data_IF_815170143061
#
_entry.id   IF_815170143061
#
_cell.length_a   1.000
_cell.length_b   1.000
_cell.length_c   1.000
_cell.angle_alpha   90.00
_cell.angle_beta   90.00
_cell.angle_gamma   90.00
#
_symmetry.space_group_name_H-M   'P 1'
#
loop_
_entity.id
_entity.type
_entity.pdbx_description
1 polymer ?
#
# COMPACT_ATOMS: atom_id res chain seq x y z
N UNK A 1 -59.71 48.81 1.94
CA UNK A 1 -59.53 48.02 0.64
C UNK A 1 -58.34 47.28 0.48
N UNK A 2 -58.26 46.51 0.04
CA UNK A 2 -57.47 45.00 0.04
C UNK A 2 -56.25 45.47 -0.84
N UNK A 3 -55.23 45.43 -0.99
CA UNK A 3 -54.14 44.47 -1.83
C UNK A 3 -53.38 43.38 -0.92
N UNK A 4 -53.74 42.29 -1.35
CA UNK A 4 -53.02 40.59 -0.90
C UNK A 4 -52.52 39.72 -2.01
N UNK A 5 -51.48 40.82 -2.63
CA UNK A 5 -50.54 39.91 -3.51
C UNK A 5 -50.12 38.25 -3.22
N UNK A 6 -50.78 37.26 -3.27
CA UNK A 6 -50.42 36.00 -3.15
C UNK A 6 -49.29 35.33 -4.14
N UNK A 7 -48.13 35.80 -3.68
CA UNK A 7 -46.96 35.27 -4.54
C UNK A 7 -46.93 33.77 -4.45
N UNK A 8 -47.18 32.94 -4.86
CA UNK A 8 -47.71 31.28 -4.79
C UNK A 8 -46.11 31.05 -5.70
N UNK A 9 -45.28 30.59 -5.05
CA UNK A 9 -43.95 30.08 -4.92
C UNK A 9 -44.36 28.45 -5.57
N UNK A 10 -44.91 28.41 -7.02
CA UNK A 10 -44.94 27.10 -7.49
C UNK A 10 -43.33 26.87 -8.01
N UNK A 11 -42.38 26.75 -7.13
CA UNK A 11 -41.00 26.86 -8.04
C UNK A 11 -41.19 24.98 -8.16
N UNK A 12 -40.95 25.33 -9.92
CA UNK A 12 -41.05 23.92 -10.83
C UNK A 12 -39.89 22.76 -9.57
N UNK A 13 -39.92 21.67 -9.45
CA UNK A 13 -38.82 21.16 -8.74
C UNK A 13 -38.12 20.64 -9.83
N UNK A 14 -36.78 21.45 -9.23
CA UNK A 14 -35.55 21.51 -9.28
C UNK A 14 -34.53 20.10 -9.95
N UNK A 15 -35.13 19.28 -11.74
CA UNK A 15 -34.14 18.27 -11.67
C UNK A 15 -32.86 18.17 -11.69
N UNK A 16 -32.86 17.32 -10.82
CA UNK A 16 -31.40 17.52 -10.87
C UNK A 16 -30.91 16.33 -12.11
N UNK A 17 -29.73 16.22 -12.86
CA UNK A 17 -28.89 15.35 -13.54
C UNK A 17 -27.85 14.69 -13.62
N UNK A 18 -27.83 13.34 -14.00
CA UNK A 18 -26.47 12.87 -13.65
C UNK A 18 -25.62 13.29 -14.81
N UNK A 19 -24.13 12.60 -14.84
CA UNK A 19 -23.36 12.65 -16.03
C UNK A 19 -23.34 12.22 -17.24
N UNK A 20 -24.74 11.63 -17.49
CA UNK A 20 -24.72 11.60 -18.39
C UNK A 20 -26.12 11.66 -19.03
N UNK A 21 -26.63 12.72 -18.35
CA UNK A 21 -27.86 13.52 -18.86
C UNK A 21 -29.29 13.06 -18.42
N UNK A 22 -29.73 12.11 -17.66
CA UNK A 22 -30.43 11.54 -16.90
C UNK A 22 -30.91 12.00 -15.74
N UNK A 23 -33.07 12.25 -15.87
CA UNK A 23 -33.09 13.09 -14.30
C UNK A 23 -33.17 12.18 -13.07
N UNK A 24 -32.17 12.42 -12.31
CA UNK A 24 -31.91 11.86 -11.04
C UNK A 24 -32.29 13.03 -9.66
N UNK A 25 -31.96 11.89 -8.97
CA UNK A 25 -32.37 13.06 -7.46
C UNK A 25 -31.19 13.23 -6.59
N UNK A 26 -31.08 14.14 -6.35
CA UNK A 26 -30.00 14.76 -5.39
C UNK A 26 -29.14 13.98 -4.74
N UNK A 27 -30.06 12.79 -4.11
CA UNK A 27 -29.67 11.73 -3.34
C UNK A 27 -28.40 10.60 -4.05
N UNK A 28 -29.40 10.70 -5.54
CA UNK A 28 -28.19 9.75 -5.99
C UNK A 28 -26.79 10.77 -6.68
N UNK A 29 -27.01 11.67 -6.47
CA UNK A 29 -25.75 12.47 -7.05
C UNK A 29 -24.78 12.58 -6.00
N UNK A 30 -25.13 12.55 -4.62
CA UNK A 30 -24.78 12.60 -3.28
C UNK A 30 -23.83 11.02 -2.84
N UNK A 31 -24.70 10.14 -3.09
CA UNK A 31 -24.28 8.93 -3.19
C UNK A 31 -22.94 8.55 -4.22
N UNK A 32 -23.20 8.65 -5.62
CA UNK A 32 -22.39 8.54 -6.67
C UNK A 32 -20.90 9.22 -6.06
N UNK A 33 -21.20 10.61 -5.98
CA UNK A 33 -20.07 11.17 -5.55
C UNK A 33 -19.07 10.58 -4.26
N UNK A 34 -19.79 10.33 -3.36
CA UNK A 34 -19.04 9.47 -1.96
C UNK A 34 -18.77 8.33 -2.77
N UNK A 35 -19.06 7.13 -3.31
CA UNK A 35 -18.75 5.60 -3.91
C UNK A 35 -17.17 6.65 -4.82
N UNK A 36 -17.45 7.10 -5.42
CA UNK A 36 -16.36 7.86 -5.95
C UNK A 36 -14.70 8.23 -5.34
N UNK A 37 -14.93 8.83 -4.09
CA UNK A 37 -13.67 9.30 -3.51
C UNK A 37 -13.52 8.09 -2.08
N UNK A 38 -14.25 7.36 -2.12
CA UNK A 38 -13.94 5.81 -1.55
C UNK A 38 -12.44 5.24 -2.34
N UNK A 39 -12.01 4.46 -1.33
CA UNK A 39 -10.97 3.22 -1.83
C UNK A 39 -12.08 2.28 -2.38
N UNK A 40 -11.56 1.71 -3.24
CA UNK A 40 -12.19 0.03 -3.62
C UNK A 40 -12.56 -0.77 -2.64
N UNK A 41 -11.39 -0.68 -1.75
CA UNK A 41 -11.65 -1.54 -1.26
C UNK A 41 -12.58 -1.99 0.36
N UNK A 42 -12.45 -0.31 0.92
CA UNK A 42 -13.81 0.28 1.12
C UNK A 42 -15.42 0.82 0.80
N UNK A 43 -15.43 0.60 -0.77
CA UNK A 43 -16.68 0.59 -1.38
C UNK A 43 -16.82 -0.72 -1.50
N UNK A 44 -15.82 -1.80 -1.73
CA UNK A 44 -16.52 -3.34 -1.63
C UNK A 44 -17.43 -3.38 0.16
N UNK A 45 -16.64 -3.68 0.91
CA UNK A 45 -16.96 -3.09 2.39
C UNK A 45 -18.42 -2.49 2.43
N UNK A 46 -18.72 -1.58 2.54
CA UNK A 46 -19.98 -0.98 2.15
C UNK A 46 -21.06 -1.89 1.61
N UNK A 47 -21.02 -1.45 0.48
CA UNK A 47 -21.81 -2.34 -0.67
C UNK A 47 -22.07 -3.85 -0.04
N UNK A 48 -21.45 -4.49 0.40
CA UNK A 48 -21.44 -5.97 1.07
C UNK A 48 -21.97 -5.74 2.56
N UNK A 49 -22.05 -4.91 3.12
CA UNK A 49 -22.65 -4.41 4.39
C UNK A 49 -24.65 -4.38 4.26
N UNK A 50 -24.75 -4.23 2.96
CA UNK A 50 -26.26 -3.54 2.40
C UNK A 50 -26.95 -5.20 2.09
N UNK A 51 -28.15 -5.73 2.67
CA UNK A 51 -29.28 -6.24 2.58
C UNK A 51 -29.37 -6.36 0.76
N UNK A 52 -29.06 -7.29 0.11
CA UNK A 52 -29.47 -7.64 -0.93
C UNK A 52 -30.59 -8.20 -1.47
N UNK A 53 -31.65 -7.23 -1.33
CA UNK A 53 -33.15 -8.06 -1.72
C UNK A 53 -34.33 -6.85 -1.04
N UNK A 54 -35.42 -6.96 -2.22
CA UNK A 54 -36.55 -6.41 -1.52
C UNK A 54 -36.72 -5.21 -0.67
N UNK A 55 -35.77 -4.49 -0.46
CA UNK A 55 -35.58 -3.23 -0.23
C UNK A 55 -35.86 -1.71 -0.27
N UNK A 56 -36.93 -0.89 -0.14
CA UNK A 56 -36.43 0.67 -1.14
C UNK A 56 -35.23 1.22 -1.24
N UNK A 57 -35.06 1.76 -2.33
CA UNK A 57 -34.18 2.60 -2.54
C UNK A 57 -33.38 3.55 -1.27
N UNK A 58 -34.77 4.28 -0.48
CA UNK A 58 -34.41 5.26 0.46
C UNK A 58 -33.78 4.32 1.86
N UNK A 59 -34.68 3.26 2.10
CA UNK A 59 -33.99 2.74 3.23
C UNK A 59 -32.76 1.60 2.97
N UNK A 60 -31.84 1.49 1.69
CA UNK A 60 -31.18 1.00 1.72
C UNK A 60 -30.01 2.25 1.46
N UNK A 61 -30.05 3.99 1.40
CA UNK A 61 -29.73 4.94 1.42
C UNK A 61 -29.23 5.28 2.80
N UNK A 62 -30.41 4.81 3.47
CA UNK A 62 -30.90 4.84 5.22
C UNK A 62 -29.28 4.18 5.71
N UNK A 63 -29.77 2.77 5.96
CA UNK A 63 -28.41 2.35 5.83
C UNK A 63 -27.37 1.95 5.98
N UNK A 64 -26.94 3.34 4.25
CA UNK A 64 -25.31 3.64 4.26
C UNK A 64 -25.04 4.25 4.82
N UNK A 65 -25.56 5.38 5.41
CA UNK A 65 -25.42 6.36 5.95
C UNK A 65 -25.06 5.91 7.25
N UNK A 66 -26.27 5.12 7.84
CA UNK A 66 -25.69 4.60 9.34
C UNK A 66 -24.27 3.96 9.72
N UNK A 67 -23.97 3.40 8.48
CA UNK A 67 -22.73 2.51 8.61
C UNK A 67 -21.99 3.19 8.43
N UNK A 68 -21.62 4.21 7.91
CA UNK A 68 -21.08 5.18 7.40
C UNK A 68 -20.34 6.03 8.63
N UNK A 69 -21.94 6.54 9.46
CA UNK A 69 -21.77 7.25 10.81
C UNK A 69 -21.08 6.32 11.51
N UNK A 70 -21.38 5.06 11.87
CA UNK A 70 -21.49 4.44 12.71
C UNK A 70 -19.65 3.68 12.68
N UNK A 71 -18.99 3.94 11.30
CA UNK A 71 -17.66 3.02 10.99
C UNK A 71 -16.54 3.71 10.72
N UNK A 72 -17.60 5.06 10.10
CA UNK A 72 -15.85 6.16 8.96
C UNK A 72 -16.05 7.43 9.02
N UNK A 73 -16.75 8.13 10.33
CA UNK A 73 -16.75 9.16 10.67
C UNK A 73 -17.63 9.36 11.87
N UNK A 74 -17.16 10.31 12.87
CA UNK A 74 -17.66 11.16 13.76
C UNK A 74 -18.68 12.19 13.63
N UNK A 75 -19.72 11.79 13.22
CA UNK A 75 -20.86 12.78 13.36
C UNK A 75 -22.32 12.05 13.37
N UNK A 76 -23.31 12.74 14.32
CA UNK A 76 -24.26 12.68 15.03
C UNK A 76 -25.64 13.30 14.04
N UNK A 77 -26.40 12.22 13.52
CA UNK A 77 -27.56 12.38 12.41
C UNK A 77 -28.65 12.58 13.48
N UNK A 78 -29.55 14.13 12.87
CA UNK A 78 -30.64 14.28 13.55
C UNK A 78 -31.76 14.40 12.62
N UNK A 79 -32.68 14.23 12.25
CA UNK A 79 -34.07 13.98 11.76
C UNK A 79 -33.97 15.61 10.97
N UNK A 80 -34.05 15.23 9.76
CA UNK A 80 -34.13 15.81 8.84
C UNK A 80 -34.13 17.32 8.19
N UNK A 81 -32.75 17.63 8.20
CA UNK A 81 -32.20 18.86 7.85
C UNK A 81 -30.76 18.89 7.88
N UNK A 82 -30.12 19.35 6.59
CA UNK A 82 -29.09 19.69 6.37
C UNK A 82 -27.71 19.55 7.56
N UNK A 83 -26.33 18.62 6.85
CA UNK A 83 -25.49 18.49 7.76
C UNK A 83 -25.16 20.02 7.42
N UNK A 84 -25.49 20.70 9.17
CA UNK A 84 -24.94 21.85 9.76
C UNK A 84 -23.40 20.90 9.93
N UNK A 85 -22.77 20.86 9.59
CA UNK A 85 -21.73 21.24 10.51
C UNK A 85 -20.89 22.16 11.31
N UNK A 86 -21.50 21.44 12.82
CA UNK A 86 -21.08 22.12 13.91
C UNK A 86 -19.15 22.09 13.74
N UNK A 87 -18.74 23.07 13.33
CA UNK A 87 -17.15 23.72 13.76
C UNK A 87 -17.25 23.29 14.63
N UNK A 88 -16.63 22.45 15.31
CA UNK A 88 -15.58 22.52 16.62
C UNK A 88 -14.20 23.88 16.51
N UNK A 89 -14.65 23.97 17.52
CA UNK A 89 -14.17 25.17 17.95
C UNK A 89 -12.95 24.05 18.63
N UNK A 90 -12.04 23.52 17.53
CA UNK A 90 -10.83 22.96 18.16
C UNK A 90 -10.04 24.33 18.07
N UNK A 91 -9.80 24.56 19.32
CA UNK A 91 -8.32 25.76 19.82
C UNK A 91 -7.47 24.76 19.08
N UNK A 92 -6.89 25.76 18.11
CA UNK A 92 -5.32 25.57 17.83
C UNK A 92 -5.10 24.09 17.37
N UNK A 93 -5.36 23.56 16.89
CA UNK A 93 -4.56 22.13 15.83
C UNK A 93 -4.20 22.60 14.79
N UNK A 94 -2.97 22.01 14.21
CA UNK A 94 -2.59 22.33 12.53
C UNK A 94 -3.18 22.45 11.53
N UNK A 95 -2.55 22.97 10.30
CA UNK A 95 -3.17 22.67 9.20
C UNK A 95 -3.16 21.55 8.43
N UNK A 96 -4.61 20.50 8.25
CA UNK A 96 -4.16 19.40 7.72
C UNK A 96 -3.35 19.01 6.64
N UNK A 97 -2.23 18.71 7.04
CA UNK A 97 -1.35 18.45 6.05
C UNK A 97 -1.40 17.65 4.99
N UNK A 98 -1.16 18.06 3.80
CA UNK A 98 -1.90 17.19 2.30
C UNK A 98 -0.81 15.74 2.73
N UNK A 99 -1.52 14.17 2.15
CA UNK A 99 -0.30 13.52 2.76
C UNK A 99 0.91 13.50 2.00
N UNK A 100 2.23 13.20 2.28
CA UNK A 100 3.66 13.22 1.53
C UNK A 100 3.05 12.31 0.04
N UNK A 101 4.12 12.69 -0.77
CA UNK A 101 3.69 11.91 -1.96
C UNK A 101 4.64 11.13 -1.93
N UNK A 102 3.99 9.76 -2.72
CA UNK A 102 4.87 8.73 -2.98
C UNK A 102 5.81 8.78 -3.58
N UNK A 103 7.12 8.39 -3.59
CA UNK A 103 8.20 8.15 -4.65
C UNK A 103 8.01 7.96 -6.03
N UNK A 104 6.99 7.65 -6.72
CA UNK A 104 6.60 7.76 -8.09
C UNK A 104 6.24 8.78 -8.27
N UNK A 105 4.54 9.31 -7.51
CA UNK A 105 4.02 10.89 -7.59
C UNK A 105 5.43 12.02 -7.58
N UNK A 106 6.23 11.85 -6.47
CA UNK A 106 7.32 12.92 -6.60
C UNK A 106 7.98 12.84 -8.07
N UNK A 107 8.27 11.58 -8.60
CA UNK A 107 8.90 11.71 -9.43
C UNK A 107 8.38 11.92 -10.89
N UNK A 108 7.23 11.86 -10.69
CA UNK A 108 6.46 12.56 -11.95
C UNK A 108 6.02 13.99 -12.06
N UNK A 109 6.22 14.59 -10.51
CA UNK A 109 6.24 16.00 -10.96
C UNK A 109 7.79 16.36 -11.09
N UNK A 110 8.84 15.84 -10.56
CA UNK A 110 10.44 15.82 -11.38
C UNK A 110 10.42 15.76 -12.91
N UNK A 111 9.48 14.82 -13.37
CA UNK A 111 9.60 15.20 -15.27
C UNK A 111 8.52 15.56 -15.51
N UNK A 112 7.61 16.21 -15.26
CA UNK A 112 6.87 17.18 -15.39
C UNK A 112 7.76 18.47 -15.16
N UNK A 113 8.52 18.92 -14.38
CA UNK A 113 9.31 20.25 -14.20
C UNK A 113 10.58 19.80 -15.25
N UNK A 114 10.95 19.01 -15.29
CA UNK A 114 12.40 18.93 -15.87
C UNK A 114 11.73 19.57 -17.49
N UNK A 115 12.97 19.75 -18.52
CA UNK A 115 12.84 19.70 -20.18
C UNK A 115 12.87 18.83 -20.26
N UNK A 116 12.08 18.56 -21.61
CA UNK A 116 12.30 17.00 -22.30
C UNK A 116 13.30 16.44 -22.67
N UNK A 117 13.94 15.27 -22.77
CA UNK A 117 15.55 15.01 -22.96
C UNK A 117 15.99 15.92 -23.88
N UNK A 118 15.29 16.05 -25.25
CA UNK A 118 15.70 17.06 -26.80
C UNK A 118 15.49 17.86 -26.60
N UNK A 119 15.04 18.39 -25.45
CA UNK A 119 15.89 20.05 -25.10
C UNK A 119 16.87 20.21 -24.16
N UNK A 120 17.09 19.49 -23.35
CA UNK A 120 17.92 19.63 -21.88
C UNK A 120 18.97 19.93 -22.28
N UNK A 121 20.20 20.00 -23.02
CA UNK A 121 21.05 19.98 -23.45
C UNK A 121 21.47 21.41 -23.83
N UNK A 122 19.96 22.27 -24.65
CA UNK A 122 19.83 23.70 -24.53
C UNK A 122 19.77 24.03 -23.13
N UNK A 123 19.20 23.62 -21.97
CA UNK A 123 18.84 23.94 -20.93
C UNK A 123 20.15 24.16 -20.14
N UNK A 124 21.84 23.66 -20.45
CA UNK A 124 22.34 23.30 -20.19
C UNK A 124 22.42 22.04 -19.18
N UNK A 125 21.43 21.38 -19.27
CA UNK A 125 21.54 19.74 -18.27
C UNK A 125 21.57 17.94 -18.84
N UNK A 126 22.15 17.30 -18.21
CA UNK A 126 22.99 16.33 -18.77
C UNK A 126 21.50 15.33 -19.90
N UNK A 127 21.61 15.42 -20.86
CA UNK A 127 20.66 14.85 -21.76
C UNK A 127 20.14 13.31 -20.82
N UNK A 128 21.37 12.21 -20.75
CA UNK A 128 21.05 11.02 -20.25
C UNK A 128 20.52 10.95 -18.60
N UNK A 129 20.53 11.87 -18.23
CA UNK A 129 19.73 12.27 -16.13
C UNK A 129 18.46 12.21 -16.84
N UNK A 130 18.65 13.20 -17.57
CA UNK A 130 16.75 13.63 -17.75
C UNK A 130 15.66 12.49 -18.79
N UNK A 131 16.52 11.83 -19.69
CA UNK A 131 16.27 10.52 -19.94
C UNK A 131 15.92 9.51 -19.56
N UNK A 132 16.50 9.36 -17.85
CA UNK A 132 17.10 8.52 -17.22
C UNK A 132 15.12 8.68 -16.11
N UNK A 133 15.27 9.60 -15.80
CA UNK A 133 13.96 10.25 -15.06
C UNK A 133 12.78 10.06 -15.71
N UNK A 134 12.54 10.29 -16.93
CA UNK A 134 11.48 10.04 -18.19
C UNK A 134 11.42 8.15 -18.06
N UNK A 135 12.76 7.49 -18.89
CA UNK A 135 11.93 6.27 -18.43
C UNK A 135 11.21 5.16 -17.54
N UNK A 136 12.54 6.45 -16.22
CA UNK A 136 11.86 5.07 -15.33
C UNK A 136 10.37 5.51 -14.84
N UNK A 137 10.20 6.84 -14.88
CA UNK A 137 8.70 7.17 -14.61
C UNK A 137 7.86 5.88 -15.84
N UNK A 138 8.03 5.75 -17.02
CA UNK A 138 7.13 5.25 -18.12
C UNK A 138 7.72 3.59 -17.68
N UNK A 139 8.79 3.45 -17.29
CA UNK A 139 8.70 1.66 -16.93
C UNK A 139 7.85 1.38 -15.34
N UNK A 140 7.44 2.48 -14.64
CA UNK A 140 7.01 2.53 -13.20
C UNK A 140 5.40 2.12 -13.81
N UNK A 141 4.94 2.64 -15.15
CA UNK A 141 3.45 3.20 -15.54
C UNK A 141 3.26 1.61 -15.82
N UNK A 142 4.49 1.63 -16.79
CA UNK A 142 4.36 -0.18 -17.40
C UNK A 142 4.30 -1.66 -16.71
N UNK A 143 4.67 -1.38 -15.37
CA UNK A 143 4.30 -2.45 -14.84
C UNK A 143 5.92 -2.29 -12.90
N UNK A 144 5.62 -2.90 -11.92
CA UNK A 144 5.91 -2.90 -10.71
C UNK A 144 7.87 -2.50 -10.93
N UNK A 145 7.98 -1.21 -10.74
CA UNK A 145 9.36 -1.09 -10.50
C UNK A 145 10.00 -0.85 -8.88
N UNK A 146 11.08 -1.04 -8.43
CA UNK A 146 12.00 -1.29 -7.45
C UNK A 146 11.84 0.11 -6.97
N UNK A 147 11.46 0.35 -5.41
CA UNK A 147 11.34 1.62 -4.85
C UNK A 147 12.73 2.50 -4.70
N UNK A 148 13.61 1.42 -4.78
CA UNK A 148 15.17 1.97 -3.99
C UNK A 148 15.41 2.29 -5.22
N UNK A 149 15.16 1.55 -6.97
CA UNK A 149 15.83 2.38 -8.05
C UNK A 149 14.80 3.82 -7.99
N UNK A 150 13.95 3.83 -8.19
CA UNK A 150 12.84 5.05 -8.12
C UNK A 150 13.46 6.22 -7.10
N UNK A 151 13.57 5.93 -6.18
CA UNK A 151 14.35 6.63 -5.11
C UNK A 151 15.69 7.18 -5.63
N UNK A 152 16.58 6.43 -6.07
CA UNK A 152 18.05 6.48 -6.51
C UNK A 152 17.47 7.65 -7.77
N UNK A 153 16.59 7.71 -8.82
CA UNK A 153 16.47 8.47 -9.62
C UNK A 153 15.55 10.12 -9.44
N UNK A 154 14.56 9.85 -8.18
CA UNK A 154 14.54 10.99 -7.60
C UNK A 154 15.19 11.96 -7.32
N UNK A 155 16.18 11.50 -6.46
CA UNK A 155 17.64 12.45 -6.08
C UNK A 155 18.03 12.96 -6.87
N UNK A 156 18.32 12.11 -8.01
CA UNK A 156 19.18 13.00 -9.16
C UNK A 156 18.23 13.64 -9.68
N UNK A 157 17.12 13.63 -10.22
CA UNK A 157 16.11 14.10 -10.84
C UNK A 157 16.11 15.84 -10.11
N UNK A 158 15.72 15.69 -8.45
CA UNK A 158 15.59 16.23 -7.81
C UNK A 158 17.10 17.43 -7.79
N UNK A 159 17.99 17.32 -8.38
CA UNK A 159 19.35 17.56 -7.97
C UNK A 159 19.51 18.62 -9.42
N UNK A 160 18.72 18.16 -10.48
CA UNK A 160 18.92 19.17 -11.81
C UNK A 160 17.69 20.02 -11.88
N UNK A 161 16.36 19.83 -10.84
CA UNK A 161 15.52 20.86 -10.92
C UNK A 161 16.28 22.64 -11.16
N UNK A 162 17.49 23.08 -9.77
CA UNK A 162 17.74 24.53 -9.84
C UNK A 162 18.25 24.79 -11.18
N UNK A 163 19.36 23.89 -11.79
CA UNK A 163 19.77 23.99 -13.20
C UNK A 163 18.32 24.32 -14.02
N UNK A 164 17.83 23.73 -14.30
CA UNK A 164 16.17 23.31 -14.99
C UNK A 164 15.53 25.04 -15.29
N UNK A 165 15.60 25.26 -13.87
CA UNK A 165 14.97 26.60 -13.47
C UNK A 165 15.26 27.97 -13.33
N UNK A 166 16.85 27.75 -13.62
CA UNK A 166 17.71 29.14 -13.09
C UNK A 166 17.25 30.06 -13.80
N UNK A 167 16.49 30.16 -14.97
CA UNK A 167 16.44 31.12 -15.80
C UNK A 167 14.58 31.69 -15.37
N UNK A 168 14.40 30.96 -14.59
CA UNK A 168 12.92 31.57 -14.25
C UNK A 168 12.28 31.50 -12.97
N UNK A 169 13.52 31.85 -11.68
CA UNK A 169 13.53 32.25 -10.89
C UNK A 169 13.75 31.06 -9.98
N UNK A 170 14.26 30.21 -10.21
CA UNK A 170 14.59 28.79 -9.52
C UNK A 170 13.49 28.08 -9.09
N UNK A 171 13.19 26.75 -8.45
CA UNK A 171 12.32 26.16 -8.15
C UNK A 171 11.23 26.43 -7.19
N UNK A 172 10.25 26.45 -7.40
CA UNK A 172 9.18 26.66 -6.22
C UNK A 172 9.52 25.86 -4.99
N UNK A 173 9.55 26.86 -3.57
CA UNK A 173 9.52 26.47 -2.11
C UNK A 173 8.98 25.23 -1.85
N UNK A 174 7.53 25.07 -2.26
CA UNK A 174 6.63 24.10 -2.10
C UNK A 174 6.51 22.98 -3.06
N UNK A 175 7.10 23.01 -4.41
CA UNK A 175 8.06 21.82 -4.82
C UNK A 175 8.99 21.27 -4.05
N UNK A 176 9.97 21.80 -3.72
CA UNK A 176 11.04 21.33 -3.44
C UNK A 176 10.61 20.72 -2.00
N UNK A 177 10.38 21.15 -1.11
CA UNK A 177 9.85 21.09 0.38
C UNK A 177 9.02 19.76 0.43
N UNK A 178 8.00 19.51 -0.98
CA UNK A 178 7.23 17.90 -1.20
C UNK A 178 8.10 17.41 -1.73
N UNK A 179 9.41 16.98 -2.23
CA UNK A 179 10.09 16.82 -2.79
C UNK A 179 10.81 15.95 -1.62
N UNK A 180 11.21 17.09 -0.46
CA UNK A 180 11.83 16.81 0.30
C UNK A 180 11.37 15.58 1.26
N UNK A 181 10.05 15.78 1.57
CA UNK A 181 8.82 15.04 2.51
C UNK A 181 8.78 13.82 2.06
N UNK A 182 8.89 13.72 0.42
CA UNK A 182 8.70 12.11 -0.40
C UNK A 182 9.89 11.42 -0.39
N UNK A 183 11.54 12.15 -0.03
CA UNK A 183 12.38 11.42 -0.24
C UNK A 183 12.89 10.77 0.94
N UNK A 184 12.56 11.98 2.01
CA UNK A 184 12.81 11.17 3.27
C UNK A 184 11.83 10.30 4.26
N UNK A 185 10.30 10.14 3.28
CA UNK A 185 8.95 9.28 4.20
C UNK A 185 9.65 8.14 3.32
N UNK A 186 10.37 7.72 2.38
CA UNK A 186 10.67 6.66 1.64
C UNK A 186 12.05 6.09 1.69
N UNK A 187 12.68 6.61 2.62
CA UNK A 187 13.94 6.82 3.55
C UNK A 187 13.56 6.43 4.54
N UNK A 188 12.42 6.67 5.37
CA UNK A 188 12.23 6.22 6.64
C UNK A 188 11.50 4.49 6.53
N UNK A 189 10.78 4.25 5.16
CA UNK A 189 10.67 3.43 5.16
C UNK A 189 11.37 2.39 4.56
N UNK A 190 12.87 2.63 4.28
CA UNK A 190 13.61 1.75 3.71
C UNK A 190 14.38 1.25 5.22
N UNK A 191 14.74 2.26 5.97
CA UNK A 191 15.32 2.15 7.30
C UNK A 191 14.46 1.62 8.12
N UNK A 192 13.41 1.44 8.18
CA UNK A 192 12.44 0.54 9.01
C UNK A 192 12.26 -0.90 8.42
N UNK A 193 12.43 -1.29 7.26
CA UNK A 193 12.13 -2.40 6.61
C UNK A 193 13.74 -3.06 6.49
N UNK A 194 14.75 -2.44 7.16
CA UNK A 194 16.06 -3.22 6.99
C UNK A 194 16.21 -3.96 8.45
N UNK A 195 15.48 -3.42 9.48
CA UNK A 195 15.59 -3.92 11.19
C UNK A 195 14.38 -5.21 10.89
N UNK A 196 13.69 -4.62 10.46
CA UNK A 196 12.81 -6.30 9.98
C UNK A 196 13.25 -7.15 9.25
N UNK A 197 13.72 -6.90 8.38
CA UNK A 197 14.34 -8.36 7.46
C UNK A 197 15.17 -8.85 8.16
N UNK A 198 16.33 -7.87 9.19
CA UNK A 198 17.18 -8.45 10.06
C UNK A 198 16.64 -9.49 11.03
N UNK A 199 15.87 -8.92 12.15
CA UNK A 199 15.15 -9.85 12.89
C UNK A 199 14.09 -10.92 12.28
N UNK A 200 13.80 -10.78 11.17
CA UNK A 200 12.95 -12.18 10.39
C UNK A 200 13.99 -12.89 9.95
N UNK A 201 15.00 -13.15 9.83
CA UNK A 201 15.88 -14.29 9.34
C UNK A 201 16.15 -15.62 9.99
N UNK A 202 15.26 -16.62 9.57
CA UNK A 202 15.40 -17.55 10.26
C UNK A 202 16.61 -18.46 10.74
N UNK A 203 16.39 -19.05 11.77
CA UNK A 203 17.88 -19.78 12.17
C UNK A 203 17.78 -21.17 11.35
N UNK A 204 19.01 -21.64 10.84
CA UNK A 204 19.66 -22.91 10.41
C UNK A 204 18.72 -23.80 11.19
N UNK A 205 18.29 -23.93 12.30
CA UNK A 205 17.58 -24.87 12.70
C UNK A 205 16.24 -25.05 13.16
N UNK A 206 15.78 -23.72 12.66
CA UNK A 206 14.28 -23.61 12.14
C UNK A 206 14.18 -24.04 10.85
N UNK A 207 14.97 -23.71 9.78
CA UNK A 207 15.27 -23.95 8.11
C UNK A 207 15.24 -25.60 8.39
N UNK A 208 15.95 -26.15 8.98
CA UNK A 208 16.13 -28.11 8.91
C UNK A 208 14.80 -28.51 9.71
N UNK A 209 13.77 -27.73 10.49
CA UNK A 209 12.67 -28.50 10.88
C UNK A 209 11.50 -28.38 9.80
N UNK A 210 11.36 -27.12 9.52
CA UNK A 210 10.40 -27.01 8.23
C UNK A 210 10.83 -27.97 7.27
N UNK A 211 11.97 -27.84 6.58
CA UNK A 211 12.34 -28.77 5.24
C UNK A 211 11.83 -30.26 6.29
N UNK A 212 12.14 -30.64 6.73
CA UNK A 212 11.91 -31.91 7.59
C UNK A 212 10.65 -32.31 7.78
N UNK A 213 10.03 -31.36 8.34
CA UNK A 213 8.25 -31.67 8.17
C UNK A 213 7.65 -31.50 6.52
N UNK A 214 8.21 -30.39 6.21
CA UNK A 214 7.50 -30.66 4.37
C UNK A 214 7.54 -31.37 3.50
N UNK A 215 9.00 -31.60 3.70
CA UNK A 215 9.65 -32.94 2.96
C UNK A 215 10.31 -33.61 3.34
N UNK A 216 9.59 -34.69 4.09
CA UNK A 216 10.38 -36.15 4.05
C UNK A 216 10.87 -36.99 3.05
N UNK A 217 12.16 -36.41 2.42
CA UNK A 217 13.27 -37.27 1.91
C UNK A 217 12.86 -36.86 0.13
N UNK A 218 12.02 -36.14 -0.12
CA UNK A 218 11.72 -36.37 -1.74
C UNK A 218 12.44 -35.33 -2.42
N UNK A 219 13.41 -35.41 -3.13
CA UNK A 219 13.49 -34.38 -4.21
C UNK A 219 14.41 -33.10 -3.99
N UNK A 220 14.97 -32.84 -2.71
CA UNK A 220 15.02 -31.77 -2.29
C UNK A 220 16.36 -31.55 -2.35
N UNK A 221 17.45 -30.80 -2.13
CA UNK A 221 18.74 -30.61 -2.06
C UNK A 221 18.44 -29.15 -0.99
N UNK A 222 19.32 -29.56 -0.03
CA UNK A 222 19.39 -28.36 1.43
C UNK A 222 20.48 -27.43 1.07
N UNK A 223 19.90 -26.24 1.20
CA UNK A 223 21.06 -25.53 0.80
C UNK A 223 21.09 -24.48 2.10
N UNK A 224 20.45 -23.87 2.97
CA UNK A 224 20.93 -23.91 4.00
C UNK A 224 21.50 -22.67 4.21
N UNK A 225 21.67 -21.34 3.67
CA UNK A 225 22.14 -20.34 3.60
C UNK A 225 22.14 -19.61 4.86
N UNK A 226 22.73 -18.31 4.81
CA UNK A 226 22.14 -17.50 6.29
C UNK A 226 21.41 -16.25 5.55
N UNK A 227 20.60 -16.31 4.40
CA UNK A 227 19.15 -15.87 4.10
C UNK A 227 18.11 -16.62 4.69
N UNK A 228 17.13 -16.10 3.40
CA UNK A 228 15.65 -17.44 3.71
C UNK A 228 16.23 -18.28 3.23
N UNK A 229 16.95 -18.71 1.91
CA UNK A 229 17.03 -19.86 1.39
C UNK A 229 17.43 -20.92 1.73
N UNK A 230 16.76 -22.25 1.80
CA UNK A 230 16.79 -23.21 3.21
C UNK A 230 17.29 -24.38 2.58
N UNK A 231 16.48 -24.85 1.08
CA UNK A 231 16.70 -25.68 -0.11
C UNK A 231 15.99 -25.40 -1.30
N UNK A 232 16.70 -26.46 -2.25
CA UNK A 232 16.14 -26.09 -3.71
C UNK A 232 15.69 -27.31 -4.33
N UNK A 233 14.82 -27.63 -4.99
CA UNK A 233 13.94 -28.51 -6.01
C UNK A 233 15.12 -29.18 -6.58
N UNK A 234 15.35 -30.30 -6.41
CA UNK A 234 16.36 -30.85 -7.46
C UNK A 234 16.23 -31.26 -8.75
N UNK A 235 14.62 -31.39 -9.55
CA UNK A 235 14.02 -31.35 -10.48
C UNK A 235 13.80 -30.10 -11.21
N UNK A 236 13.40 -29.22 -10.64
CA UNK A 236 13.02 -27.75 -11.31
C UNK A 236 13.94 -26.41 -11.31
N UNK A 237 14.86 -26.69 -10.29
CA UNK A 237 16.08 -26.21 -9.62
C UNK A 237 15.26 -24.88 -9.16
N UNK A 238 14.15 -25.22 -8.36
CA UNK A 238 13.37 -23.89 -7.73
C UNK A 238 14.12 -23.38 -6.40
N UNK A 239 13.85 -22.61 -5.69
CA UNK A 239 13.95 -22.39 -4.52
C UNK A 239 13.00 -22.27 -3.29
N UNK A 240 13.28 -22.91 -2.14
CA UNK A 240 12.42 -23.33 -1.07
C UNK A 240 12.91 -22.68 -0.02
N UNK A 241 12.07 -21.38 0.41
CA UNK A 241 12.47 -20.13 1.17
C UNK A 241 11.85 -19.79 2.77
N UNK A 242 11.62 -20.17 3.74
CA UNK A 242 11.31 -20.07 5.00
C UNK A 242 11.70 -18.30 5.54
N UNK A 243 10.69 -18.13 6.27
CA UNK A 243 10.13 -16.93 6.36
C UNK A 243 9.43 -16.82 7.92
N UNK A 244 9.94 -16.86 8.85
CA UNK A 244 9.37 -17.11 10.22
C UNK A 244 8.39 -16.07 11.08
N UNK A 245 8.19 -15.10 9.80
CA UNK A 245 7.23 -14.37 10.10
C UNK A 245 6.16 -13.63 8.89
N UNK A 246 6.27 -11.96 9.29
CA UNK A 246 5.12 -11.75 7.82
C UNK A 246 5.93 -11.35 6.28
N UNK A 247 5.60 -12.31 5.14
CA UNK A 247 5.69 -12.62 3.90
C UNK A 247 4.95 -11.37 3.11
N UNK A 248 6.05 -10.01 3.30
CA UNK A 248 5.88 -9.03 2.82
C UNK A 248 6.28 -8.27 1.34
N UNK A 249 6.04 -7.75 0.54
CA UNK A 249 6.65 -7.32 -0.71
C UNK A 249 8.13 -6.93 -0.78
N UNK A 250 8.62 -6.49 0.80
CA UNK A 250 10.42 -6.23 0.93
C UNK A 250 11.01 -7.82 0.55
N UNK A 251 10.24 -8.87 1.99
CA UNK A 251 10.97 -9.83 2.28
C UNK A 251 10.70 -10.70 0.72
N UNK A 252 10.05 -10.30 -0.07
CA UNK A 252 10.13 -11.42 -1.05
C UNK A 252 11.08 -10.61 -2.53
N UNK A 253 11.47 -9.46 -2.44
CA UNK A 253 12.17 -8.93 -3.04
C UNK A 253 13.83 -9.45 -2.44
N UNK A 254 14.13 -9.74 -1.40
CA UNK A 254 15.04 -9.77 -0.75
C UNK A 254 14.98 -11.61 -1.05
N UNK A 255 14.29 -12.49 -1.35
CA UNK A 255 14.10 -13.91 -1.83
C UNK A 255 14.04 -13.55 -3.04
N UNK A 256 13.99 -12.71 -3.77
CA UNK A 256 13.80 -12.97 -5.50
C UNK A 256 15.91 -12.59 -5.67
N UNK A 257 16.38 -11.15 -4.83
CA UNK A 257 17.80 -11.31 -4.86
C UNK A 257 18.44 -12.35 -4.27
N UNK A 258 18.34 -13.31 -3.33
CA UNK A 258 19.10 -14.18 -2.43
C UNK A 258 18.94 -15.54 -3.94
N UNK A 259 17.69 -15.75 -4.41
CA UNK A 259 17.35 -16.64 -5.61
C UNK A 259 18.55 -16.57 -6.07
N UNK A 260 18.78 -15.14 -6.99
CA UNK A 260 19.78 -15.29 -8.60
C UNK A 260 20.34 -14.93 -7.86
N UNK A 261 21.75 -14.57 -6.82
CA UNK A 261 22.80 -15.04 -6.39
C UNK A 261 23.27 -16.62 -6.34
N UNK A 262 22.35 -17.28 -5.86
CA UNK A 262 22.31 -19.00 -5.85
C UNK A 262 21.89 -19.35 -7.16
N UNK A 263 21.94 -18.76 -8.37
CA UNK A 263 21.66 -19.28 -9.18
C UNK A 263 20.49 -20.34 -9.64
N UNK A 264 19.14 -19.76 -8.93
CA UNK A 264 17.69 -20.76 -8.96
C UNK A 264 17.31 -19.88 -9.68
N UNK A 265 15.90 -20.68 -10.51
CA UNK A 265 15.16 -20.42 -11.04
C UNK A 265 14.00 -19.50 -10.43
N UNK A 266 13.82 -18.32 -10.89
CA UNK A 266 13.14 -16.82 -10.47
C UNK A 266 12.11 -16.78 -10.51
N UNK A 267 10.96 -17.61 -11.51
CA UNK A 267 9.54 -17.75 -12.23
C UNK A 267 9.21 -17.85 -11.15
N UNK A 268 9.12 -18.93 -9.98
CA UNK A 268 8.44 -19.32 -9.60
C UNK A 268 9.29 -19.51 -7.93
N UNK A 269 9.10 -19.16 -6.44
CA UNK A 269 9.43 -19.51 -5.86
C UNK A 269 8.25 -20.09 -4.45
N UNK A 270 9.06 -21.27 -4.01
CA UNK A 270 7.99 -21.56 -2.74
C UNK A 270 8.56 -21.20 -1.65
N UNK A 271 7.93 -20.64 -0.92
CA UNK A 271 7.93 -19.83 0.76
C UNK A 271 6.85 -19.95 1.98
N UNK A 272 7.86 -21.00 2.67
CA UNK A 272 7.33 -20.90 3.74
C UNK A 272 6.89 -20.00 4.94
N UNK A 273 5.84 -19.65 5.50
CA UNK A 273 5.84 -17.96 6.03
C UNK A 273 4.53 -18.75 7.22
N UNK A 274 4.55 -17.44 8.06
CA UNK A 274 3.67 -17.65 9.39
C UNK A 274 2.63 -16.53 8.64
N UNK A 275 2.64 -15.68 8.46
CA UNK A 275 1.62 -14.74 7.47
C UNK A 275 2.33 -14.24 6.23
N UNK A 276 0.95 -14.00 5.43
CA UNK A 276 1.25 -13.35 4.03
C UNK A 276 0.48 -12.69 3.91
N UNK A 277 0.72 -11.43 3.29
CA UNK A 277 0.55 -10.27 3.30
C UNK A 277 0.65 -9.61 2.13
N UNK A 278 1.51 -10.68 0.81
CA UNK A 278 1.61 -10.27 -0.47
C UNK A 278 1.79 -11.73 -1.17
N UNK A 279 0.97 -11.63 -2.04
CA UNK A 279 0.50 -12.46 -2.88
C UNK A 279 1.09 -12.37 -4.23
N UNK A 280 0.79 -13.04 -5.03
CA UNK A 280 1.06 -13.40 -6.31
C UNK A 280 1.53 -14.21 -7.58
N UNK A 281 1.57 -14.45 -8.86
CA UNK A 281 1.91 -15.54 -9.49
C UNK A 281 2.93 -16.12 -9.60
N UNK A 282 3.96 -15.74 -9.17
CA UNK A 282 5.60 -16.08 -9.10
C UNK A 282 5.33 -16.66 -7.70
N UNK A 283 4.80 -16.62 -6.43
CA UNK A 283 5.31 -17.01 -5.45
C UNK A 283 4.42 -18.30 -4.74
N UNK A 284 4.56 -19.34 -4.12
CA UNK A 284 3.60 -20.47 -3.85
C UNK A 284 3.99 -20.24 -2.14
N UNK A 285 3.30 -19.82 -1.80
CA UNK A 285 2.97 -19.51 -0.08
C UNK A 285 2.43 -20.97 0.15
N UNK A 286 3.02 -21.50 1.37
CA UNK A 286 2.76 -22.38 2.67
C UNK A 286 2.54 -21.72 3.60
N UNK A 287 1.30 -22.07 4.45
CA UNK A 287 0.73 -21.70 6.06
C UNK A 287 2.25 -22.65 7.07
N UNK A 288 2.79 -21.91 8.11
CA UNK A 288 3.10 -22.76 9.22
C UNK A 288 1.77 -23.87 9.51
N UNK A 289 0.65 -23.27 9.79
CA UNK A 289 -0.46 -23.55 10.15
C UNK A 289 -1.07 -25.02 9.65
N UNK A 290 -0.26 -24.93 8.15
CA UNK A 290 -0.51 -26.14 7.43
C UNK A 290 0.36 -27.61 7.75
N UNK A 291 1.41 -27.17 8.70
CA UNK A 291 2.30 -28.26 8.84
C UNK A 291 2.15 -28.62 10.61
N UNK A 292 1.22 -29.41 10.82
CA UNK A 292 1.04 -29.61 11.98
C UNK A 292 1.68 -30.02 13.61
N UNK A 293 3.04 -30.68 12.74
CA UNK A 293 3.94 -30.96 13.83
C UNK A 293 5.44 -30.15 13.64
N UNK A 294 4.88 -28.65 13.43
CA UNK A 294 6.31 -27.48 13.49
C UNK A 294 5.73 -27.16 14.94
N UNK A 295 4.17 -26.65 15.57
CA UNK A 295 4.03 -26.34 16.99
C UNK A 295 4.52 -27.49 18.22
N UNK A 296 4.97 -28.70 18.04
CA UNK A 296 5.10 -29.81 19.47
C UNK A 296 6.24 -29.45 20.13
N UNK A 297 7.04 -28.53 19.03
CA UNK A 297 8.45 -28.30 19.97
C UNK A 297 8.84 -27.27 21.33
N UNK A 298 7.84 -26.56 20.85
CA UNK A 298 8.14 -24.60 22.37
C UNK A 298 7.00 -25.47 23.49
N UNK A 299 6.56 -26.36 23.57
CA UNK A 299 5.18 -26.87 24.94
C UNK A 299 6.51 -27.83 25.90
N UNK A 300 7.89 -28.51 24.68
CA UNK A 300 9.02 -28.93 26.06
C UNK A 300 9.99 -28.28 26.52
N UNK A 301 10.01 -27.20 26.35
CA UNK A 301 11.37 -26.11 26.50
C UNK A 301 10.98 -25.28 28.02
N UNK A 302 9.47 -24.92 28.14
CA UNK A 302 9.02 -24.40 29.55
C UNK A 302 8.44 -24.80 30.04
N UNK A 303 8.48 -26.86 31.19
CA UNK A 303 8.50 -27.32 31.98
C UNK A 303 9.64 -27.85 32.65
N UNK A 304 11.10 -27.15 32.55
CA UNK A 304 11.75 -27.73 33.70
C UNK A 304 11.52 -26.39 35.00
N UNK A 305 10.64 -27.38 35.54
CA UNK A 305 10.29 -26.03 36.96
C UNK A 305 11.32 -26.63 38.11
N UNK A 306 12.63 -26.21 38.14
CA UNK A 306 13.93 -26.61 39.62
C UNK A 306 13.32 -27.11 40.76
N UNK A 307 13.84 -28.49 40.72
CA UNK A 307 13.11 -29.65 41.59
C UNK A 307 14.40 -29.12 43.07
N UNK A 308 13.46 -28.49 43.93
CA UNK A 308 14.18 -27.66 45.18
C UNK A 308 14.62 -29.41 45.84
N UNK A 309 16.21 -29.53 45.93
CA UNK A 309 16.15 -30.46 46.70
C UNK A 309 16.30 -29.73 48.38
N UNK A 310 14.98 -30.86 49.12
CA UNK A 310 14.85 -30.64 50.73
C UNK A 310 16.66 -31.58 50.89
N UNK A 311 17.51 -30.71 51.42
CA UNK A 311 18.41 -31.04 52.57
C UNK A 311 17.86 -31.89 53.81
N UNK A 312 18.48 -32.87 54.28
CA UNK A 312 18.14 -33.76 55.45
C UNK A 312 18.95 -32.98 56.36
#
# INVERSE_FOLDING_TARGET
>A
MADQTNLSMTGEPVQFVDDYGMPTTRLALAQDYWLNVMSLGDRVKVMSAIPQGGVSVEARHKAIISHVADNLLDFAVTDGNVLSARTRQIASSEPTQRPAWTVFEALEQVQAALPDPGFAERCGLPRAAVALVSETVERAKAGPALEADMLAVLRQGKDLLPAAWAAHGGVSKELADRLDAAIAAAEQRTQQAAPQAARERPSLTFKEQVIKVAYAGKGIEPMMSEGFLAAKVAKTGRGIFVVPATLNRAVYLDILAEARSAGLQTDRVYVFAERATYTGHGIEIMKFDDLPSLHDTDAASDRAAPRRMKLA
#
